data_IF_347801467320
#
_entry.id   IF_347801467320
#
_cell.length_a   1.000
_cell.length_b   1.000
_cell.length_c   1.000
_cell.angle_alpha   90.00
_cell.angle_beta   90.00
_cell.angle_gamma   90.00
#
_symmetry.space_group_name_H-M   'P 1'
#
loop_
_entity.id
_entity.type
_entity.pdbx_description
1 polymer ?
#
# COMPACT_ATOMS: atom_id res chain seq x y z
N UNK A 1 -15.84 -8.46 -3.87
CA UNK A 1 -14.16 -7.97 -3.55
C UNK A 1 -14.71 -6.55 -2.99
N UNK A 2 -13.80 -6.29 -2.10
CA UNK A 2 -13.54 -4.43 -1.14
C UNK A 2 -12.03 -4.46 -1.04
N UNK A 3 -12.06 -3.25 -0.84
CA UNK A 3 -10.42 -3.11 -0.12
C UNK A 3 -10.84 -2.22 1.07
N UNK A 4 -9.96 -1.67 1.66
CA UNK A 4 -10.03 -1.04 3.11
C UNK A 4 -10.45 0.53 2.85
N UNK A 5 -10.37 1.19 1.92
CA UNK A 5 -11.04 2.20 1.83
C UNK A 5 -12.92 2.45 2.16
N UNK A 6 -13.44 0.71 0.84
CA UNK A 6 -14.51 0.60 0.88
C UNK A 6 -15.39 0.14 2.19
N UNK A 7 -14.75 0.13 3.45
CA UNK A 7 -15.03 -0.20 4.90
C UNK A 7 -16.02 0.82 5.33
N UNK A 8 -15.77 1.94 5.31
CA UNK A 8 -16.33 3.47 5.75
C UNK A 8 -17.67 3.48 4.97
N UNK A 9 -17.28 3.69 3.09
CA UNK A 9 -19.13 3.86 3.44
C UNK A 9 -19.85 2.49 3.20
N UNK A 10 -19.18 1.23 3.31
CA UNK A 10 -20.17 -0.09 3.61
C UNK A 10 -20.94 0.33 4.82
N UNK A 11 -19.85 0.34 6.04
CA UNK A 11 -20.38 0.33 7.46
C UNK A 11 -21.12 1.55 7.78
N UNK A 12 -20.88 2.78 7.35
CA UNK A 12 -22.17 3.47 6.90
C UNK A 12 -23.79 3.34 6.45
N UNK A 13 -23.34 2.75 5.21
CA UNK A 13 -24.69 2.28 4.78
C UNK A 13 -25.26 1.15 5.12
N UNK A 14 -24.80 0.20 6.16
CA UNK A 14 -25.34 -0.97 7.14
C UNK A 14 -25.97 -0.37 8.11
N UNK A 15 -25.48 1.02 8.62
CA UNK A 15 -25.89 1.60 10.23
C UNK A 15 -27.02 2.38 9.49
N UNK A 16 -27.19 3.22 8.19
CA UNK A 16 -28.77 3.94 7.96
C UNK A 16 -29.47 2.63 7.29
N UNK A 17 -29.52 1.52 6.98
CA UNK A 17 -29.94 0.30 6.93
C UNK A 17 -31.09 -0.35 8.06
N UNK A 18 -29.92 -0.13 8.82
CA UNK A 18 -29.95 -1.33 10.02
C UNK A 18 -31.46 0.02 10.84
N UNK A 19 -30.88 1.27 10.89
CA UNK A 19 -31.56 1.88 11.97
C UNK A 19 -33.26 2.32 10.80
N UNK A 20 -33.16 2.47 9.78
CA UNK A 20 -34.31 2.51 8.94
C UNK A 20 -34.88 1.51 9.18
N UNK A 21 -34.19 0.05 9.61
CA UNK A 21 -35.05 -1.25 9.39
C UNK A 21 -35.80 -1.21 11.10
N UNK A 22 -35.30 -0.95 12.07
CA UNK A 22 -35.90 -1.01 13.54
C UNK A 22 -36.91 0.26 13.58
N UNK A 23 -36.71 1.28 12.97
CA UNK A 23 -38.18 2.34 12.66
C UNK A 23 -38.98 1.63 11.94
N UNK A 24 -38.87 0.69 11.23
CA UNK A 24 -40.22 0.16 10.29
C UNK A 24 -40.09 0.74 8.85
N UNK A 25 -39.20 1.34 8.68
CA UNK A 25 -38.75 2.31 7.39
C UNK A 25 -38.17 1.49 6.48
N UNK A 26 -37.86 2.26 5.53
CA UNK A 26 -36.97 1.81 4.37
C UNK A 26 -35.63 2.69 4.30
N UNK A 27 -34.42 2.34 4.10
CA UNK A 27 -33.25 3.30 3.79
C UNK A 27 -33.30 3.79 2.92
N UNK A 28 -32.97 5.60 2.84
CA UNK A 28 -32.55 6.31 2.44
C UNK A 28 -30.85 6.99 1.95
N UNK A 29 -30.53 6.27 0.72
CA UNK A 29 -29.41 6.57 0.38
C UNK A 29 -28.90 7.89 -0.81
N UNK A 30 -28.08 8.52 -0.48
CA UNK A 30 -27.85 9.21 -1.37
C UNK A 30 -27.42 8.50 -2.29
N UNK A 31 -27.80 8.90 -3.85
CA UNK A 31 -27.65 7.98 -5.28
C UNK A 31 -26.04 8.32 -5.32
N UNK A 32 -25.47 6.98 -5.30
CA UNK A 32 -24.10 7.17 -6.26
C UNK A 32 -24.28 7.36 -7.58
N UNK A 33 -23.43 8.65 -7.93
CA UNK A 33 -22.46 9.35 -9.07
C UNK A 33 -22.39 8.16 -10.19
N UNK A 34 -21.58 7.20 -9.64
CA UNK A 34 -21.17 5.92 -10.74
C UNK A 34 -21.20 4.62 -10.06
N UNK A 35 -21.30 3.50 -10.65
CA UNK A 35 -21.06 2.31 -10.10
C UNK A 35 -19.84 1.60 -10.13
N UNK A 36 -19.38 0.58 -9.71
CA UNK A 36 -18.06 0.06 -9.67
C UNK A 36 -18.03 -0.50 -11.04
N UNK A 37 -18.84 -0.81 -12.16
CA UNK A 37 -19.17 -1.55 -13.09
C UNK A 37 -18.68 -0.33 -14.37
N UNK A 38 -19.17 0.81 -13.94
CA UNK A 38 -18.56 2.23 -14.90
C UNK A 38 -16.88 2.41 -14.76
N UNK A 39 -16.56 1.93 -12.96
CA UNK A 39 -15.09 2.49 -13.48
C UNK A 39 -14.16 1.28 -13.69
N UNK A 40 -14.64 0.01 -13.72
CA UNK A 40 -14.07 -1.20 -14.25
C UNK A 40 -14.12 -1.10 -15.81
N UNK A 41 -15.22 -0.05 -16.85
CA UNK A 41 -15.49 0.03 -17.86
C UNK A 41 -14.31 1.10 -18.44
N UNK A 42 -14.40 1.92 -17.76
CA UNK A 42 -13.37 3.31 -17.68
C UNK A 42 -11.57 3.03 -17.56
N UNK A 43 -11.85 2.05 -16.52
CA UNK A 43 -9.73 2.08 -16.36
C UNK A 43 -9.91 1.12 -17.54
N UNK A 44 -10.73 -0.28 -18.05
CA UNK A 44 -10.19 -0.85 -19.24
C UNK A 44 -9.95 0.08 -20.15
N UNK A 45 -10.62 1.31 -20.89
CA UNK A 45 -10.50 2.21 -21.58
C UNK A 45 -9.30 3.21 -21.61
N UNK A 46 -8.77 3.20 -20.27
CA UNK A 46 -7.30 3.64 -19.58
C UNK A 46 -6.15 3.43 -20.46
N UNK A 47 -6.43 2.19 -19.84
CA UNK A 47 -5.01 1.34 -19.76
C UNK A 47 -5.27 0.65 -21.66
N UNK A 48 -6.13 1.10 -22.04
CA UNK A 48 -5.62 1.06 -23.72
C UNK A 48 -5.29 2.20 -24.37
N UNK A 49 -5.12 3.45 -23.62
CA UNK A 49 -4.39 4.57 -23.94
C UNK A 49 -3.36 4.60 -23.77
N UNK A 50 -2.84 4.09 -21.88
CA UNK A 50 -1.67 4.70 -21.26
C UNK A 50 -1.42 3.29 -20.88
N UNK A 51 -1.60 2.11 -21.17
CA UNK A 51 -0.97 0.98 -20.85
C UNK A 51 0.43 0.77 -21.22
N UNK A 52 0.88 0.75 -22.20
CA UNK A 52 1.78 0.19 -23.24
C UNK A 52 3.23 1.49 -22.63
N UNK A 53 2.85 2.67 -22.53
CA UNK A 53 3.71 3.85 -21.67
C UNK A 53 4.16 3.36 -20.52
N UNK A 54 3.15 3.00 -19.46
CA UNK A 54 3.27 2.50 -18.33
C UNK A 54 4.22 1.59 -17.89
N UNK A 55 3.55 0.41 -18.84
CA UNK A 55 4.71 -0.87 -18.66
C UNK A 55 6.08 -0.87 -19.68
N UNK A 56 6.71 0.06 -20.57
CA UNK A 56 7.73 0.48 -20.76
C UNK A 56 8.29 1.07 -19.38
N UNK A 57 7.73 2.13 -18.77
CA UNK A 57 8.30 2.52 -17.23
C UNK A 57 8.53 1.88 -16.46
N UNK A 58 7.60 0.58 -16.02
CA UNK A 58 7.75 -0.37 -15.05
C UNK A 58 9.10 -1.23 -15.40
N UNK A 59 9.12 -1.55 -16.46
CA UNK A 59 10.12 -2.35 -17.47
C UNK A 59 11.11 -1.90 -17.20
N UNK A 60 11.96 -0.52 -17.10
CA UNK A 60 13.21 0.03 -17.27
C UNK A 60 13.22 0.26 -15.97
N UNK A 61 12.28 0.81 -14.99
CA UNK A 61 12.47 1.40 -13.67
C UNK A 61 12.69 -0.07 -12.55
N UNK A 62 11.83 -1.47 -12.72
CA UNK A 62 12.57 -2.18 -11.99
C UNK A 62 13.24 -3.64 -12.83
N UNK A 63 14.43 -2.82 -14.21
CA UNK A 63 14.86 -3.76 -14.63
C UNK A 63 16.22 -4.52 -13.77
N UNK A 64 17.01 -5.40 -13.82
CA UNK A 64 17.57 -5.70 -12.75
C UNK A 64 17.25 -5.46 -11.40
N UNK A 65 16.52 -6.01 -10.67
CA UNK A 65 15.86 -6.03 -9.47
C UNK A 65 16.86 -7.15 -9.20
N UNK A 66 16.81 -6.79 -7.23
CA UNK A 66 17.41 -8.06 -6.72
C UNK A 66 16.37 -8.98 -6.71
N UNK A 67 16.22 -10.05 -7.03
CA UNK A 67 15.46 -11.45 -6.30
C UNK A 67 15.25 -11.57 -5.28
N UNK A 68 16.02 -10.97 -4.28
CA UNK A 68 16.07 -11.27 -2.70
C UNK A 68 17.08 -10.22 -1.77
N UNK A 69 16.50 -9.82 -0.85
CA UNK A 69 16.88 -8.90 0.15
C UNK A 69 17.68 -9.71 1.41
N UNK A 70 19.02 -10.32 0.83
CA UNK A 70 19.79 -10.78 1.94
C UNK A 70 20.21 -10.36 3.48
N UNK A 71 18.48 -10.50 3.63
CA UNK A 71 18.63 -9.68 5.50
C UNK A 71 18.88 -10.62 5.97
N UNK A 72 19.27 -10.34 8.12
CA UNK A 72 19.82 -11.94 8.63
C UNK A 72 18.70 -12.65 8.93
N UNK A 73 18.94 -14.02 8.68
CA UNK A 73 17.94 -14.90 9.17
C UNK A 73 18.03 -15.93 10.06
N UNK A 74 18.02 -16.27 11.07
CA UNK A 74 17.66 -17.50 12.24
C UNK A 74 17.99 -18.84 11.36
N UNK A 75 16.84 -18.88 10.19
CA UNK A 75 16.69 -19.97 9.61
C UNK A 75 16.97 -19.85 8.01
N UNK A 76 17.12 -20.98 7.45
CA UNK A 76 17.37 -20.91 5.48
C UNK A 76 15.32 -20.78 5.80
N UNK A 77 15.26 -19.97 4.68
CA UNK A 77 14.04 -19.65 4.04
C UNK A 77 13.11 -21.21 3.47
N UNK A 78 12.18 -21.71 3.88
CA UNK A 78 11.37 -23.14 3.55
C UNK A 78 10.99 -22.85 2.40
N UNK A 79 10.66 -24.29 1.54
CA UNK A 79 10.60 -24.26 0.05
C UNK A 79 9.38 -23.95 -0.20
N UNK A 80 8.38 -23.69 1.00
CA UNK A 80 6.76 -23.38 1.28
C UNK A 80 6.37 -22.17 2.28
N UNK A 81 6.28 -21.74 2.22
CA UNK A 81 5.63 -20.35 3.35
C UNK A 81 4.72 -20.61 3.96
N UNK A 82 4.83 -21.07 5.39
CA UNK A 82 4.01 -21.27 6.04
C UNK A 82 2.83 -20.13 6.46
N UNK A 83 3.00 -19.04 6.00
CA UNK A 83 2.09 -18.05 6.01
C UNK A 83 2.07 -17.87 7.77
N UNK A 84 2.73 -18.25 8.61
CA UNK A 84 2.79 -17.36 10.18
C UNK A 84 3.90 -16.43 10.11
N UNK A 85 2.89 -15.27 10.66
CA UNK A 85 3.82 -13.70 11.46
C UNK A 85 3.66 -13.97 12.07
N UNK A 86 3.86 -13.01 12.72
CA UNK A 86 4.22 -12.04 14.19
C UNK A 86 4.22 -10.72 14.04
N UNK A 87 3.70 -10.02 14.77
CA UNK A 87 3.40 -8.60 14.95
C UNK A 87 4.01 -8.10 16.18
N UNK A 88 5.53 -7.10 16.26
CA UNK A 88 6.14 -6.33 16.54
C UNK A 88 5.49 -4.86 16.83
N UNK A 89 4.92 -4.38 17.82
CA UNK A 89 3.96 -3.27 18.13
C UNK A 89 5.32 -2.00 18.57
N UNK A 90 5.42 -0.75 18.12
CA UNK A 90 6.39 0.18 18.37
C UNK A 90 5.47 1.36 18.42
N UNK A 91 5.85 2.30 19.00
CA UNK A 91 5.62 3.81 19.28
C UNK A 91 6.94 4.63 18.76
N UNK A 92 6.30 5.93 16.94
CA UNK A 92 7.07 6.79 17.30
C UNK A 92 6.72 8.17 18.32
N UNK A 93 7.14 8.53 18.91
CA UNK A 93 7.95 9.75 20.43
C UNK A 93 6.47 10.49 19.03
N UNK A 94 6.24 11.33 20.07
CA UNK A 94 5.68 13.03 19.06
C UNK A 94 6.32 13.41 18.38
N UNK A 95 7.67 13.66 19.47
CA UNK A 95 8.71 15.04 19.11
C UNK A 95 9.00 13.98 17.69
N UNK A 96 9.49 12.79 17.59
CA UNK A 96 9.96 12.27 16.36
C UNK A 96 9.30 12.66 14.96
N UNK A 97 7.72 12.14 15.70
CA UNK A 97 7.40 12.55 14.00
C UNK A 97 7.50 13.86 14.01
N UNK A 98 7.21 15.21 14.69
CA UNK A 98 7.14 16.32 14.43
C UNK A 98 8.51 17.21 13.71
N UNK A 99 9.62 16.20 14.05
CA UNK A 99 10.74 16.32 12.90
C UNK A 99 11.06 15.62 11.62
N UNK A 100 10.37 14.59 11.97
CA UNK A 100 9.80 14.04 10.51
C UNK A 100 9.26 14.64 9.53
N UNK A 101 8.48 15.03 9.83
CA UNK A 101 7.02 15.88 9.23
C UNK A 101 8.24 17.39 8.72
N UNK A 102 8.78 18.14 9.49
CA UNK A 102 9.28 19.14 9.72
C UNK A 102 10.74 19.02 8.55
N UNK A 103 10.96 17.88 8.90
CA UNK A 103 12.30 17.66 7.83
C UNK A 103 11.60 17.51 6.66
N UNK A 104 10.57 16.17 6.55
CA UNK A 104 9.71 16.00 5.30
C UNK A 104 9.50 17.64 4.36
N UNK A 105 8.68 18.37 5.01
CA UNK A 105 8.23 19.70 4.53
C UNK A 105 9.19 20.96 3.78
N UNK A 106 10.71 20.34 4.62
CA UNK A 106 11.45 21.44 4.32
C UNK A 106 12.41 20.93 2.66
N UNK A 107 12.07 19.88 2.70
CA UNK A 107 12.49 19.31 1.36
C UNK A 107 11.79 18.90 0.32
N UNK A 108 10.33 18.77 0.27
CA UNK A 108 9.01 19.08 -0.14
C UNK A 108 8.73 17.44 -0.21
N UNK A 109 8.64 16.85 0.32
CA UNK A 109 8.83 15.00 0.56
C UNK A 109 8.03 15.24 1.26
N UNK A 110 6.74 13.89 1.34
CA UNK A 110 5.66 13.43 2.09
C UNK A 110 6.11 13.09 3.63
N UNK A 111 5.31 12.55 4.91
CA UNK A 111 5.80 11.92 5.75
C UNK A 111 6.02 10.27 5.78
N UNK A 112 5.09 9.78 4.64
CA UNK A 112 5.64 8.83 3.95
C UNK A 112 6.87 8.12 3.42
N UNK A 113 7.41 8.91 2.45
CA UNK A 113 8.65 9.33 1.79
C UNK A 113 9.59 8.61 3.00
N UNK A 114 10.10 9.83 4.07
CA UNK A 114 10.59 9.96 5.07
C UNK A 114 10.94 9.03 5.71
N UNK A 115 9.13 8.23 6.30
CA UNK A 115 9.58 6.99 6.45
C UNK A 115 10.00 5.83 5.50
N UNK A 116 9.70 6.00 4.52
CA UNK A 116 10.25 5.00 3.64
C UNK A 116 11.72 5.22 3.20
N UNK A 117 12.28 6.75 3.26
CA UNK A 117 13.72 6.13 3.26
C UNK A 117 14.56 5.78 4.33
N UNK A 118 13.52 5.67 5.85
CA UNK A 118 14.15 5.45 6.81
C UNK A 118 13.94 3.65 6.83
N UNK A 119 13.69 2.97 6.59
CA UNK A 119 13.07 1.95 6.07
C UNK A 119 13.90 1.22 5.42
N UNK A 120 14.23 1.93 4.00
CA UNK A 120 15.20 1.63 3.10
C UNK A 120 16.85 1.44 4.00
N UNK A 121 17.10 2.55 4.56
CA UNK A 121 17.66 2.95 5.52
C UNK A 121 18.88 1.48 6.18
N UNK A 122 17.59 1.54 7.37
CA UNK A 122 17.13 0.22 8.20
C UNK A 122 17.55 -1.46 7.74
N UNK A 123 16.77 -1.72 6.27
CA UNK A 123 17.02 -2.88 5.61
C UNK A 123 18.62 -2.75 5.09
N UNK A 124 19.14 -1.72 4.26
CA UNK A 124 20.94 -1.40 3.75
C UNK A 124 21.21 -1.67 5.10
N UNK A 125 21.20 -1.16 6.33
CA UNK A 125 22.02 -1.59 7.31
C UNK A 125 22.14 -2.45 8.19
N UNK A 126 20.70 -3.17 8.42
CA UNK A 126 20.97 -4.91 8.30
C UNK A 126 21.57 -5.75 6.97
N UNK A 127 21.91 -5.34 5.86
CA UNK A 127 22.71 -6.43 4.85
C UNK A 127 22.05 -6.27 3.87
N UNK A 128 21.18 -5.72 3.50
CA UNK A 128 19.81 -6.25 2.29
C UNK A 128 20.64 -5.54 1.18
N UNK A 129 22.01 -5.15 1.05
CA UNK A 129 22.53 -4.27 0.14
C UNK A 129 21.74 -2.79 0.19
N UNK A 130 22.20 -2.43 -1.86
CA UNK A 130 21.76 -0.92 -1.42
C UNK A 130 20.66 -0.69 -2.74
N UNK A 131 20.07 -1.45 -3.16
CA UNK A 131 18.94 -1.51 -4.17
C UNK A 131 18.09 -2.26 -3.38
N UNK A 132 16.84 -1.35 -2.69
CA UNK A 132 15.88 -1.62 -2.08
C UNK A 132 14.50 -1.53 -2.56
N UNK A 133 13.70 -2.67 -3.28
CA UNK A 133 11.97 -2.53 -3.36
C UNK A 133 11.71 -2.84 -2.36
N UNK A 134 10.86 -1.48 -2.20
CA UNK A 134 9.78 -1.92 -1.40
C UNK A 134 8.59 -2.15 -2.05
N UNK A 135 7.20 -2.97 -1.74
CA UNK A 135 5.85 -2.47 -1.87
C UNK A 135 5.33 -1.36 -1.36
N UNK A 136 4.43 -0.65 -1.89
CA UNK A 136 2.97 -0.15 -1.37
C UNK A 136 1.73 -0.29 -1.67
N UNK A 137 0.96 -0.17 -1.15
CA UNK A 137 -0.41 -0.05 -1.87
C UNK A 137 -0.93 1.66 -1.90
N UNK A 138 -1.77 1.93 -3.44
CA UNK A 138 -2.38 3.02 -3.70
C UNK A 138 -3.50 2.98 -3.25
N UNK A 139 -4.65 3.72 -3.22
CA UNK A 139 -6.42 4.21 -3.07
C UNK A 139 -6.32 3.71 -4.47
N UNK A 140 -6.46 3.95 -5.10
CA UNK A 140 -6.71 3.91 -7.10
C UNK A 140 -7.93 4.49 -7.26
N UNK A 141 -8.42 5.58 -6.09
CA UNK A 141 -9.43 6.40 -6.15
C UNK A 141 -9.40 8.16 -6.80
N UNK A 142 -8.80 7.93 -7.72
CA UNK A 142 -8.19 8.92 -8.27
C UNK A 142 -9.52 10.53 -8.97
N UNK A 143 -10.27 10.27 -8.31
CA UNK A 143 -11.41 11.20 -8.52
C UNK A 143 -12.66 10.70 -7.20
N UNK A 144 -13.26 11.63 -6.75
CA UNK A 144 -14.07 11.97 -5.65
C UNK A 144 -15.19 11.26 -5.97
N UNK A 145 -15.87 10.81 -7.10
CA UNK A 145 -17.14 9.99 -7.63
C UNK A 145 -17.08 8.70 -6.94
N UNK A 146 -15.75 7.76 -6.86
CA UNK A 146 -15.34 6.82 -6.29
C UNK A 146 -15.63 6.65 -4.88
N UNK A 147 -14.90 7.89 -4.20
CA UNK A 147 -15.13 7.94 -2.99
C UNK A 147 -15.93 6.97 -1.61
N UNK A 148 -17.07 6.84 -2.25
CA UNK A 148 -18.56 5.98 -1.43
C UNK A 148 -18.67 5.38 -2.38
N UNK A 149 -18.13 4.26 -3.12
CA UNK A 149 -18.45 2.85 -4.06
C UNK A 149 -17.30 2.16 -3.17
N UNK A 150 -18.12 0.70 -2.70
CA UNK A 150 -17.61 -0.38 -2.25
C UNK A 150 -16.83 -1.25 -3.57
N UNK A 151 -15.92 -1.07 -3.32
CA UNK A 151 -15.12 -2.12 -4.50
C UNK A 151 -13.86 -2.20 -4.18
N UNK A 152 -13.08 -3.44 -5.38
CA UNK A 152 -11.41 -3.46 -5.21
C UNK A 152 -10.86 -2.36 -6.28
N UNK A 153 -9.51 -1.36 -5.56
CA UNK A 153 -9.46 -0.30 -6.38
C UNK A 153 -8.16 0.05 -6.12
N UNK A 154 -7.35 -0.87 -4.73
CA UNK A 154 -6.05 -0.61 -4.64
C UNK A 154 -5.21 -1.46 -5.56
N UNK A 155 -4.13 -0.48 -5.84
CA UNK A 155 -3.44 -1.20 -6.62
C UNK A 155 -1.97 -0.98 -5.45
N UNK A 156 -0.73 -1.82 -6.19
CA UNK A 156 0.41 -2.20 -5.67
C UNK A 156 1.52 -1.74 -6.50
N UNK A 157 2.34 -0.51 -5.69
CA UNK A 157 3.45 -0.13 -6.31
C UNK A 157 4.43 -0.60 -5.94
N UNK A 158 5.69 -0.85 -6.86
CA UNK A 158 7.07 -1.55 -6.04
C UNK A 158 7.58 0.11 -6.28
N UNK A 159 7.89 0.75 -4.73
CA UNK A 159 9.11 2.01 -4.95
C UNK A 159 10.52 1.50 -5.02
N UNK A 160 11.81 1.06 -5.66
CA UNK A 160 12.72 1.23 -5.81
C UNK A 160 13.66 2.32 -5.05
N UNK A 161 14.05 2.19 -4.08
CA UNK A 161 15.08 3.03 -3.16
C UNK A 161 16.40 2.50 -3.44
N UNK A 162 17.13 3.28 -3.80
CA UNK A 162 18.67 3.69 -4.11
C UNK A 162 19.54 4.06 -2.97
N UNK A 163 19.98 3.19 -1.98
CA UNK A 163 20.88 4.04 -0.75
C UNK A 163 22.41 4.06 -1.02
N UNK A 164 22.85 3.84 -2.03
CA UNK A 164 24.28 3.50 -2.49
C UNK A 164 25.09 5.01 -2.77
N UNK A 165 26.35 4.95 -2.55
CA UNK A 165 27.29 5.71 -2.25
C UNK A 165 27.31 6.51 -0.76
N UNK A 166 26.65 6.03 0.36
CA UNK A 166 26.41 6.47 1.41
C UNK A 166 25.98 8.44 1.98
N UNK A 167 24.81 8.00 1.35
CA UNK A 167 24.00 9.37 1.09
C UNK A 167 23.83 9.73 2.36
N UNK A 168 23.84 11.49 2.55
CA UNK A 168 23.02 11.74 3.63
C UNK A 168 21.56 11.55 3.48
N UNK A 169 20.67 11.61 4.69
CA UNK A 169 19.26 11.35 5.00
C UNK A 169 18.45 12.46 3.64
N UNK A 170 18.89 13.48 4.05
CA UNK A 170 18.71 14.73 3.06
C UNK A 170 18.83 14.18 1.16
N UNK A 171 19.88 13.76 0.90
CA UNK A 171 20.02 13.38 -0.18
C UNK A 171 19.17 12.38 -0.74
N UNK A 172 19.08 11.20 0.34
CA UNK A 172 18.27 10.00 0.11
C UNK A 172 16.80 10.34 -0.15
N UNK A 173 16.23 11.55 0.82
CA UNK A 173 15.11 11.60 0.86
C UNK A 173 14.38 12.28 -0.31
N UNK A 174 15.48 13.20 -1.02
CA UNK A 174 15.48 13.32 -2.52
C UNK A 174 15.25 12.83 -3.44
N UNK A 175 16.25 11.44 -3.19
CA UNK A 175 16.11 10.55 -4.47
C UNK A 175 14.86 9.42 -4.45
N UNK A 176 14.08 9.24 -3.04
CA UNK A 176 12.89 8.87 -2.66
C UNK A 176 11.83 9.56 -2.91
N UNK A 177 11.65 11.18 -2.88
CA UNK A 177 10.81 11.61 -3.49
C UNK A 177 11.26 11.92 -5.31
N UNK A 178 12.03 11.66 -5.77
CA UNK A 178 11.42 11.70 -7.18
C UNK A 178 11.37 10.01 -7.76
N UNK A 179 11.50 9.25 -7.24
CA UNK A 179 11.41 7.77 -7.40
C UNK A 179 9.68 7.56 -6.87
N UNK A 180 9.40 8.10 -6.34
CA UNK A 180 7.84 7.98 -5.89
C UNK A 180 7.06 9.30 -6.51
N UNK A 181 7.36 9.93 -7.15
CA UNK A 181 6.62 10.82 -7.44
C UNK A 181 6.61 10.17 -9.60
N UNK A 182 7.69 9.98 -9.57
CA UNK A 182 7.40 9.06 -10.74
C UNK A 182 6.41 7.65 -10.66
N UNK A 183 7.08 6.88 -9.63
CA UNK A 183 5.88 5.45 -9.55
C UNK A 183 4.49 6.18 -9.80
N UNK A 184 4.35 7.46 -9.09
CA UNK A 184 2.77 7.49 -9.11
C UNK A 184 2.55 8.43 -10.43
N UNK A 185 2.69 8.81 -10.75
CA UNK A 185 2.32 9.23 -12.61
C UNK A 185 2.45 7.98 -13.00
N UNK A 186 2.54 6.67 -12.66
CA UNK A 186 2.33 5.57 -13.82
C UNK A 186 1.70 4.50 -13.09
N UNK A 187 0.54 4.77 -11.87
CA UNK A 187 0.25 4.07 -11.13
C UNK A 187 -1.04 3.66 -11.58
N UNK A 188 -1.42 3.87 -12.84
CA UNK A 188 -3.09 3.26 -13.41
C UNK A 188 -2.81 1.82 -13.76
N UNK A 189 -1.38 1.26 -14.05
CA UNK A 189 -1.14 -0.18 -14.72
C UNK A 189 -1.51 -0.89 -13.16
N UNK A 190 -2.19 -2.00 -13.35
CA UNK A 190 -2.42 -3.11 -12.59
C UNK A 190 -0.97 -4.05 -12.22
N UNK A 191 -0.64 -4.20 -10.68
CA UNK A 191 0.52 -4.78 -10.36
C UNK A 191 0.29 -6.37 -11.07
N UNK A 192 -0.48 -6.69 -11.40
CA UNK A 192 -0.11 -8.13 -11.89
C UNK A 192 0.40 -8.01 -13.89
N UNK A 193 -0.23 -6.66 -14.37
CA UNK A 193 0.64 -6.54 -15.48
C UNK A 193 1.42 -6.44 -15.15
N UNK A 194 2.13 -5.38 -14.52
CA UNK A 194 3.69 -5.36 -14.08
C UNK A 194 4.16 -6.51 -13.84
N UNK A 195 4.49 -7.87 -12.98
CA UNK A 195 4.58 -8.74 -12.95
C UNK A 195 4.54 -9.82 -14.10
N UNK A 196 3.66 -9.37 -15.29
CA UNK A 196 3.16 -10.09 -16.26
C UNK A 196 4.15 -9.80 -17.99
N UNK A 197 4.58 -8.21 -17.34
CA UNK A 197 5.83 -7.46 -18.44
C UNK A 197 6.86 -8.24 -18.05
N UNK A 198 7.52 -8.44 -16.89
CA UNK A 198 8.91 -8.35 -16.18
C UNK A 198 9.04 -10.10 -15.85
N UNK A 199 7.90 -10.57 -16.60
CA UNK A 199 8.29 -12.09 -15.61
C UNK A 199 9.18 -12.76 -15.13
N UNK A 200 9.29 -12.50 -13.84
CA UNK A 200 10.16 -12.67 -12.70
C UNK A 200 9.84 -14.15 -12.59
N UNK A 201 11.35 -14.51 -12.25
CA UNK A 201 11.31 -15.98 -11.79
C UNK A 201 10.58 -16.21 -10.66
N UNK A 202 10.09 -16.99 -10.76
CA UNK A 202 8.47 -18.15 -10.15
C UNK A 202 8.38 -18.41 -9.33
N UNK A 203 9.92 -18.22 -8.64
CA UNK A 203 10.28 -19.40 -6.92
C UNK A 203 8.99 -19.31 -6.05
N UNK A 204 8.56 -20.83 -5.89
CA UNK A 204 7.84 -20.56 -4.78
C UNK A 204 8.21 -20.22 -3.33
N UNK A 205 7.64 -19.43 -2.83
CA UNK A 205 7.27 -19.04 -1.52
C UNK A 205 8.13 -17.83 -1.62
N UNK A 206 8.37 -16.79 -2.47
CA UNK A 206 8.59 -15.22 -2.28
C UNK A 206 7.15 -14.59 -3.47
N UNK A 207 6.96 -13.51 -2.81
CA UNK A 207 6.54 -12.55 -3.39
C UNK A 207 7.41 -11.84 -4.61
N UNK A 208 6.94 -11.81 -5.84
CA UNK A 208 7.33 -10.92 -7.23
C UNK A 208 7.59 -10.02 -6.71
N UNK A 209 9.12 -9.57 -7.63
CA UNK A 209 9.37 -8.29 -7.34
C UNK A 209 9.66 -7.34 -6.16
N UNK A 210 9.42 -7.85 -4.88
CA UNK A 210 9.47 -7.07 -3.88
C UNK A 210 9.09 -8.53 -2.51
N UNK A 211 10.01 -7.93 -1.63
CA UNK A 211 9.65 -8.94 -0.40
C UNK A 211 9.15 -8.09 1.41
N UNK A 212 9.46 -6.46 0.97
CA UNK A 212 8.98 -5.68 2.19
C UNK A 212 7.76 -5.20 1.46
N UNK A 213 6.99 -4.85 2.46
CA UNK A 213 5.54 -4.16 2.36
C UNK A 213 6.13 -2.52 3.16
N UNK A 214 5.82 -1.75 2.94
CA UNK A 214 5.30 -0.27 3.29
C UNK A 214 4.17 0.61 3.34
N UNK A 215 3.52 0.75 4.33
CA UNK A 215 2.30 1.10 4.72
C UNK A 215 1.88 2.25 5.41
N UNK A 216 1.47 3.61 5.09
CA UNK A 216 0.77 4.52 6.03
C UNK A 216 -0.35 4.56 6.08
N UNK A 217 -1.37 3.79 6.57
CA UNK A 217 -2.51 4.06 7.43
C UNK A 217 -3.07 5.86 7.85
N UNK A 218 -3.91 6.02 6.82
CA UNK A 218 -4.20 7.51 6.48
C UNK A 218 -5.72 7.08 6.68
N UNK A 219 -6.37 6.09 6.66
CA UNK A 219 -7.58 6.25 6.56
C UNK A 219 -8.48 6.47 7.30
N UNK A 220 -9.87 7.17 7.08
CA UNK A 220 -11.16 7.65 8.20
C UNK A 220 -11.45 6.32 8.66
N UNK A 221 -11.07 6.68 10.47
CA UNK A 221 -12.22 5.06 11.02
C UNK A 221 -12.96 5.17 11.03
N UNK A 222 -13.26 4.15 10.64
CA UNK A 222 -14.73 3.53 10.42
C UNK A 222 -15.63 3.61 11.60
N UNK A 223 -16.73 4.38 11.48
CA UNK A 223 -17.43 4.98 12.73
C UNK A 223 -18.79 3.52 12.71
N UNK A 224 -18.94 2.29 13.09
CA UNK A 224 -19.99 1.73 13.29
C UNK A 224 -20.78 2.24 14.23
N UNK A 225 -22.08 2.30 13.63
CA UNK A 225 -22.99 2.39 14.79
C UNK A 225 -24.60 1.44 14.41
N UNK A 226 -24.85 0.45 15.68
CA UNK A 226 -26.21 -0.42 15.49
C UNK A 226 -26.90 -0.14 16.56
N UNK A 227 -27.93 0.95 16.55
CA UNK A 227 -28.33 1.80 17.33
C UNK A 227 -27.96 1.69 18.95
N UNK A 228 -28.43 0.82 19.98
CA UNK A 228 -28.03 0.47 21.18
C UNK A 228 -26.98 -0.48 20.91
N UNK A 229 -26.20 -1.07 20.27
CA UNK A 229 -25.01 -1.88 20.33
C UNK A 229 -23.81 -1.30 20.10
N UNK A 230 -23.02 -1.79 21.37
CA UNK A 230 -21.38 -1.95 21.01
C UNK A 230 -20.71 -2.03 20.41
N UNK A 231 -20.49 -2.05 19.48
CA UNK A 231 -19.16 -3.43 18.45
C UNK A 231 -17.61 -2.99 19.45
N UNK A 232 -17.16 -4.11 19.75
CA UNK A 232 -15.69 -3.73 20.19
C UNK A 232 -15.06 -4.85 19.13
N UNK A 233 -13.95 -3.90 18.52
CA UNK A 233 -12.98 -4.85 17.36
C UNK A 233 -12.09 -5.77 18.51
N UNK A 234 -12.50 -7.05 17.85
CA UNK A 234 -11.32 -8.33 17.99
C UNK A 234 -10.14 -8.33 17.29
N UNK A 235 -9.09 -8.73 18.20
CA UNK A 235 -7.82 -8.56 17.42
C UNK A 235 -7.76 -10.59 17.63
N UNK A 236 -7.53 -11.02 16.25
CA UNK A 236 -7.36 -12.49 16.87
C UNK A 236 -5.39 -12.79 16.62
N UNK A 237 -5.46 -14.01 17.40
CA UNK A 237 -3.80 -14.26 17.86
C UNK A 237 -3.05 -14.40 16.83
N UNK A 238 -3.75 -14.73 15.40
CA UNK A 238 -2.74 -15.32 14.36
C UNK A 238 -2.23 -13.91 13.24
N UNK A 239 -1.20 -14.04 12.77
CA UNK A 239 -1.28 -12.73 12.20
C UNK A 239 -0.35 -13.43 10.61
N UNK A 240 -1.32 -13.31 9.64
CA UNK A 240 -0.85 -14.18 8.57
C UNK A 240 0.16 -13.45 7.88
N UNK A 241 1.58 -13.83 7.45
CA UNK A 241 2.21 -13.14 6.53
C UNK A 241 2.26 -13.31 5.18
N UNK A 242 2.15 -12.13 4.78
CA UNK A 242 1.75 -12.47 2.75
C UNK A 242 3.62 -11.55 2.47
N UNK A 243 4.24 -11.02 3.55
CA UNK A 243 5.04 -10.86 2.90
C UNK A 243 6.62 -10.62 4.43
N UNK A 244 7.73 -10.43 3.96
CA UNK A 244 8.92 -11.14 4.75
C UNK A 244 8.80 -10.34 5.68
N UNK A 245 8.29 -9.26 5.47
CA UNK A 245 8.35 -7.96 6.62
C UNK A 245 7.24 -6.86 6.12
N UNK A 246 6.26 -6.54 7.27
CA UNK A 246 5.32 -5.44 6.41
C UNK A 246 5.77 -4.38 7.68
N UNK A 247 5.67 -2.85 7.40
CA UNK A 247 6.03 -2.04 8.19
C UNK A 247 4.89 -1.22 8.12
N UNK A 248 4.02 -1.21 9.11
CA UNK A 248 2.66 -0.22 8.76
C UNK A 248 3.01 1.01 10.28
N UNK A 249 2.71 1.95 9.35
CA UNK A 249 2.55 2.93 10.57
C UNK A 249 1.58 3.63 10.63
#
# INVERSE_FOLDING_TARGET
ASDGWSEAPLLRDVSVAYEARLAGGVPRWVALPVQYADYALWQRELLEEVGEEQAAFWARTLSGLPQELALPADRPRPAQPTHEGGLVRFELPAKLHGCLASLARDHGATVFMALQAAVATLLTRLGAGTDIPLGTPTAGRTDQALDDLVGFFVNTLVLRTDTSGNPTFAELLQRVRETDLAALAHQDLPFDRIVEELNPDRTSGRHPLFQTMIVLQNNAEASFRLADTTLTPQSFDTVPAKFDLDFTF
#
